data_IF_641009962698
#
_entry.id   IF_641009962698
#
_cell.length_a   1.000
_cell.length_b   1.000
_cell.length_c   1.000
_cell.angle_alpha   90.00
_cell.angle_beta   90.00
_cell.angle_gamma   90.00
#
_symmetry.space_group_name_H-M   'P 1'
#
loop_
_entity.id
_entity.type
_entity.pdbx_description
1 polymer ?
#
# COMPACT_ATOMS: atom_id res chain seq x y z
N UNK A 1 -11.46 -17.57 8.69
CA UNK A 1 -10.19 -16.65 9.32
C UNK A 1 -10.11 -16.05 10.74
N UNK A 2 -9.26 -16.29 11.35
CA UNK A 2 -8.75 -16.05 12.57
C UNK A 2 -9.14 -14.35 12.88
N UNK A 3 -9.95 -14.38 14.05
CA UNK A 3 -10.12 -12.81 14.56
C UNK A 3 -9.50 -11.87 14.68
N UNK A 4 -8.21 -12.53 15.36
CA UNK A 4 -6.98 -11.70 15.80
C UNK A 4 -6.40 -11.08 14.13
N UNK A 5 -6.10 -11.96 13.17
CA UNK A 5 -5.96 -11.69 11.91
C UNK A 5 -6.86 -10.20 11.15
N UNK A 6 -8.00 -10.85 11.60
CA UNK A 6 -8.96 -9.55 10.91
C UNK A 6 -8.77 -8.19 12.07
N UNK A 7 -8.95 -8.30 12.83
CA UNK A 7 -8.36 -6.70 13.48
C UNK A 7 -7.14 -6.60 13.43
N UNK A 8 -5.90 -6.86 13.40
CA UNK A 8 -4.49 -6.86 12.80
C UNK A 8 -4.80 -5.98 11.30
N UNK A 9 -5.32 -6.79 10.59
CA UNK A 9 -5.19 -5.87 8.84
C UNK A 9 -5.91 -4.83 8.95
N UNK A 10 -7.60 -4.42 9.60
CA UNK A 10 -8.15 -3.69 9.65
C UNK A 10 -7.01 -2.86 10.55
N UNK A 11 -6.40 -2.58 11.75
CA UNK A 11 -5.75 -2.27 12.14
C UNK A 11 -4.09 -1.44 11.50
N UNK A 12 -3.67 -2.04 10.69
CA UNK A 12 -2.83 -2.01 9.69
C UNK A 12 -3.71 -0.92 8.58
N UNK A 13 -4.38 -1.50 8.25
CA UNK A 13 -5.63 -0.14 7.30
C UNK A 13 -5.57 1.13 7.93
N UNK A 14 -5.83 1.40 9.13
CA UNK A 14 -6.05 2.13 9.39
C UNK A 14 -4.91 3.34 10.14
N UNK A 15 -3.78 3.08 10.34
CA UNK A 15 -2.29 3.04 9.96
C UNK A 15 -2.09 3.52 8.03
N UNK A 16 -2.81 2.73 7.48
CA UNK A 16 -2.03 3.26 6.14
C UNK A 16 -3.35 4.46 5.83
N UNK A 17 -4.35 4.51 6.00
CA UNK A 17 -5.26 5.52 6.16
C UNK A 17 -4.58 6.53 6.78
N UNK A 18 -4.26 6.49 7.93
CA UNK A 18 -3.39 7.92 8.55
C UNK A 18 -2.11 8.29 8.29
N UNK A 19 -1.30 7.46 7.50
CA UNK A 19 -0.04 8.16 6.78
C UNK A 19 -0.48 8.67 5.06
N UNK A 20 -1.13 8.17 4.70
CA UNK A 20 -1.46 8.85 3.83
C UNK A 20 -2.56 9.98 4.00
N UNK A 21 -3.19 10.57 4.88
CA UNK A 21 -3.48 11.74 5.02
C UNK A 21 -2.43 12.53 5.69
N UNK A 22 -1.42 12.22 6.04
CA UNK A 22 -0.29 13.04 6.18
C UNK A 22 0.45 13.70 4.80
N UNK A 23 0.41 12.88 4.08
CA UNK A 23 1.10 12.96 2.82
C UNK A 23 0.31 13.83 1.88
N UNK A 24 -0.84 13.40 2.30
CA UNK A 24 -1.62 14.62 1.43
C UNK A 24 -1.20 15.92 1.71
N UNK A 25 -1.65 16.30 2.86
CA UNK A 25 -1.24 17.75 2.93
C UNK A 25 0.56 18.41 2.57
N UNK A 26 1.18 17.17 1.64
CA UNK A 26 2.58 18.01 1.65
C UNK A 26 2.66 18.42 0.22
N UNK A 27 2.72 19.69 0.27
CA UNK A 27 2.97 19.95 -1.00
C UNK A 27 3.55 19.26 -2.49
N UNK A 28 4.61 18.89 -1.67
CA UNK A 28 5.90 18.08 -2.89
C UNK A 28 5.26 17.02 -2.15
N UNK A 29 4.99 16.06 -3.60
CA UNK A 29 4.78 14.36 -3.50
C UNK A 29 6.07 14.07 -3.23
N UNK A 30 7.38 14.30 -3.89
CA UNK A 30 8.46 13.68 -3.86
C UNK A 30 9.30 13.97 -2.42
N UNK A 31 9.15 15.14 -1.80
CA UNK A 31 9.14 15.27 -0.09
C UNK A 31 8.46 14.47 0.83
N UNK A 32 7.52 14.49 0.30
CA UNK A 32 6.39 13.29 1.29
C UNK A 32 6.91 12.06 1.01
N UNK A 33 7.23 11.57 0.37
CA UNK A 33 7.31 9.51 -0.22
C UNK A 33 8.81 9.83 0.42
N UNK A 34 9.60 10.91 0.00
CA UNK A 34 10.63 10.72 0.95
C UNK A 34 10.83 10.83 2.61
N UNK A 35 9.83 11.69 2.92
CA UNK A 35 9.39 11.62 4.39
C UNK A 35 9.24 10.29 4.96
N UNK A 36 8.44 9.54 4.23
CA UNK A 36 7.78 8.47 4.76
C UNK A 36 8.84 7.03 4.40
N UNK A 37 9.37 7.36 3.43
CA UNK A 37 10.39 5.98 3.28
C UNK A 37 11.93 6.61 4.64
N UNK A 38 12.33 7.36 4.85
CA UNK A 38 13.52 7.66 5.36
C UNK A 38 12.55 7.34 7.00
N UNK A 39 11.25 8.35 7.41
CA UNK A 39 10.76 7.60 8.54
C UNK A 39 10.51 6.12 9.05
N UNK A 40 10.72 5.02 7.92
CA UNK A 40 10.73 4.04 8.27
C UNK A 40 12.18 3.47 8.87
N UNK A 41 12.93 3.86 8.33
CA UNK A 41 14.72 3.51 8.72
C UNK A 41 14.96 3.21 10.57
N UNK A 42 14.41 4.45 11.36
CA UNK A 42 14.58 4.05 12.50
C UNK A 42 13.94 2.37 13.08
N UNK A 43 12.64 2.63 12.80
CA UNK A 43 12.03 1.46 13.28
C UNK A 43 12.66 0.03 12.75
N UNK A 44 12.73 0.20 11.24
CA UNK A 44 13.77 -1.22 10.55
C UNK A 44 14.86 -1.25 11.11
N UNK A 45 15.59 -0.44 11.40
CA UNK A 45 16.84 -0.86 12.77
C UNK A 45 16.67 -1.20 13.92
N UNK A 46 15.46 -0.72 14.24
CA UNK A 46 15.68 -1.49 15.80
C UNK A 46 15.19 -2.82 15.57
N UNK A 47 13.86 -3.17 14.61
CA UNK A 47 13.76 -4.03 14.19
C UNK A 47 14.33 -5.16 14.01
N UNK A 48 15.50 -4.74 13.05
CA UNK A 48 16.67 -6.14 12.75
C UNK A 48 17.04 -5.94 13.59
N UNK A 49 17.44 -5.38 14.87
CA UNK A 49 18.46 -5.39 15.98
C UNK A 49 17.78 -6.96 16.72
N UNK A 50 16.34 -6.87 17.17
CA UNK A 50 15.94 -7.73 17.77
C UNK A 50 15.92 -9.22 17.53
N UNK A 51 15.09 -9.10 15.88
CA UNK A 51 14.75 -9.74 14.91
C UNK A 51 15.97 -10.90 14.21
N UNK A 52 17.09 -10.13 14.03
CA UNK A 52 17.95 -10.63 13.38
C UNK A 52 18.22 -10.11 11.91
N UNK A 53 18.69 -10.73 11.44
CA UNK A 53 18.61 -10.73 9.40
C UNK A 53 18.06 -11.75 8.87
N UNK A 54 17.34 -11.78 8.10
CA UNK A 54 16.59 -12.28 7.43
C UNK A 54 17.44 -14.07 6.83
N UNK A 55 16.82 -15.19 6.24
CA UNK A 55 17.64 -16.37 6.18
C UNK A 55 18.51 -15.75 4.49
N UNK A 56 19.57 -16.31 4.17
CA UNK A 56 19.79 -16.07 2.71
C UNK A 56 19.26 -16.81 2.07
N UNK A 57 18.45 -17.67 1.93
CA UNK A 57 16.93 -18.38 0.81
C UNK A 57 16.08 -16.72 0.34
N UNK A 58 15.98 -16.18 1.65
CA UNK A 58 14.91 -14.84 1.40
C UNK A 58 15.31 -13.76 0.16
N UNK A 59 16.86 -13.83 0.22
CA UNK A 59 17.48 -12.90 -0.60
C UNK A 59 16.88 -12.50 -1.98
N UNK A 60 16.64 -13.48 -3.01
CA UNK A 60 16.50 -13.33 -4.57
C UNK A 60 15.12 -12.51 -3.92
N UNK A 61 13.70 -12.51 -2.90
CA UNK A 61 12.70 -11.75 -2.42
C UNK A 61 13.03 -10.27 -2.29
N UNK A 62 13.98 -10.17 -1.47
CA UNK A 62 14.55 -8.80 -1.09
C UNK A 62 14.79 -7.85 -1.99
N UNK A 63 15.75 -8.51 -3.43
CA UNK A 63 16.44 -8.03 -4.40
C UNK A 63 15.06 -7.51 -5.09
N UNK A 64 14.30 -8.51 -5.58
CA UNK A 64 13.18 -8.09 -6.56
C UNK A 64 11.94 -7.35 -5.65
N UNK A 65 11.96 -7.23 -4.01
CA UNK A 65 10.75 -5.98 -3.59
C UNK A 65 11.47 -4.85 -3.62
N UNK A 66 13.37 -5.32 -3.27
CA UNK A 66 13.65 -3.42 -3.16
C UNK A 66 13.41 -2.56 -4.56
N UNK A 67 13.69 -3.48 -6.17
CA UNK A 67 13.22 -2.98 -6.68
C UNK A 67 11.66 -2.78 -7.46
N UNK A 68 10.76 -3.68 -7.40
CA UNK A 68 9.25 -3.69 -7.41
C UNK A 68 8.79 -2.41 -6.42
N UNK A 69 9.68 -2.02 -5.53
CA UNK A 69 8.94 -1.05 -4.48
C UNK A 69 9.53 0.29 -5.07
N UNK A 70 10.35 0.39 -5.74
CA UNK A 70 11.53 1.59 -6.64
C UNK A 70 10.17 1.72 -7.68
N UNK A 71 9.62 1.03 -8.34
CA UNK A 71 9.13 0.76 -9.62
C UNK A 71 7.98 1.41 -9.10
N UNK A 72 7.04 0.77 -7.87
CA UNK A 72 6.16 1.50 -7.26
C UNK A 72 6.31 3.27 -7.14
N UNK A 73 6.69 3.44 -6.45
CA UNK A 73 7.20 4.50 -6.39
C UNK A 73 7.63 5.25 -7.09
N UNK A 74 8.10 5.46 -8.29
CA UNK A 74 8.83 5.57 -10.13
C UNK A 74 7.48 6.43 -10.30
N UNK A 75 6.32 4.97 -10.95
CA UNK A 75 5.51 5.45 -11.38
C UNK A 75 4.40 6.36 -10.59
N UNK A 76 4.14 5.87 -9.51
CA UNK A 76 3.45 6.39 -8.79
C UNK A 76 3.77 8.28 -8.57
N UNK A 77 4.93 8.34 -8.60
CA UNK A 77 5.59 10.22 -8.53
C UNK A 77 5.04 10.72 -10.05
N UNK A 78 5.16 9.82 -10.77
CA UNK A 78 5.19 10.07 -12.05
C UNK A 78 3.24 10.13 -12.24
N UNK A 79 2.53 9.15 -12.36
CA UNK A 79 1.20 9.30 -12.15
C UNK A 79 0.45 10.77 -11.88
N UNK A 80 1.24 11.20 -10.59
CA UNK A 80 0.59 12.79 -9.68
C UNK A 80 1.16 13.69 -10.41
N UNK A 81 1.99 13.73 -11.72
CA UNK A 81 1.63 14.96 -12.69
C UNK A 81 0.72 15.01 -12.83
N UNK A 82 0.34 13.84 -13.58
CA UNK A 82 -1.08 13.77 -14.63
C UNK A 82 -2.62 13.92 -14.42
N UNK A 83 -2.76 13.81 -12.40
CA UNK A 83 -4.01 13.62 -12.12
C UNK A 83 -3.49 13.64 -10.20
N UNK A 84 -4.64 14.12 -9.48
CA UNK A 84 -4.60 13.99 -8.08
C UNK A 84 -4.72 12.63 -7.35
N UNK A 85 -3.93 12.71 -5.96
CA UNK A 85 -4.05 11.36 -5.58
C UNK A 85 -5.78 11.12 -5.14
N UNK A 86 -6.22 11.61 -5.30
CA UNK A 86 -7.68 11.27 -5.43
C UNK A 86 -8.59 10.58 -6.22
N UNK A 87 -7.79 11.08 -7.34
CA UNK A 87 -8.18 10.36 -8.51
C UNK A 87 -7.31 9.17 -9.57
N UNK A 88 -5.81 9.04 -8.96
CA UNK A 88 -5.28 8.24 -9.38
C UNK A 88 -4.48 6.95 -8.42
N UNK A 89 -4.66 7.06 -7.00
CA UNK A 89 -4.53 6.39 -6.29
C UNK A 89 -5.50 5.00 -5.80
N UNK A 90 -6.53 5.50 -5.79
CA UNK A 90 -7.57 4.09 -6.06
C UNK A 90 -7.81 3.11 -7.17
N UNK A 91 -7.10 3.89 -8.24
CA UNK A 91 -7.14 3.59 -9.21
C UNK A 91 -6.07 2.16 -9.40
N UNK A 92 -4.91 2.48 -9.14
CA UNK A 92 -3.86 1.87 -8.55
C UNK A 92 -3.85 0.60 -7.31
N UNK A 93 -4.70 0.92 -6.32
CA UNK A 93 -5.12 0.22 -5.38
C UNK A 93 -5.90 -0.42 -5.58
N UNK A 94 -7.04 -0.61 -6.32
CA UNK A 94 -8.07 -1.28 -6.97
C UNK A 94 -8.17 -2.42 -7.82
N UNK A 95 -7.07 -2.02 -8.65
CA UNK A 95 -5.78 -2.64 -9.44
C UNK A 95 -5.57 -4.13 -8.62
N UNK A 96 -4.46 -3.76 -7.58
CA UNK A 96 -4.06 -4.61 -6.82
C UNK A 96 -4.35 -6.05 -6.75
N UNK A 97 -5.44 -6.01 -5.50
CA UNK A 97 -5.87 -7.19 -5.05
C UNK A 97 -6.73 -8.01 -6.05
N UNK A 98 -7.32 -7.61 -7.17
CA UNK A 98 -7.44 -8.66 -8.59
C UNK A 98 -6.48 -9.30 -9.36
N UNK A 99 -5.09 -8.13 -9.44
CA UNK A 99 -3.92 -9.17 -10.12
C UNK A 99 -2.99 -10.39 -8.94
N UNK A 100 -3.31 -9.38 -7.64
CA UNK A 100 -2.58 -10.22 -6.39
C UNK A 100 -3.65 -11.72 -6.54
N UNK A 101 -4.64 -11.50 -6.53
CA UNK A 101 -5.59 -12.96 -6.89
C UNK A 101 -5.29 -13.97 -7.99
N UNK A 102 -5.13 -13.41 -9.27
CA UNK A 102 -4.82 -13.75 -10.36
C UNK A 102 -3.91 -14.72 -10.49
N UNK A 103 -2.52 -14.14 -9.80
CA UNK A 103 -0.92 -14.88 -9.47
C UNK A 103 -1.51 -16.08 -8.33
N UNK A 104 -1.83 -15.47 -7.08
CA UNK A 104 -2.24 -16.39 -6.13
C UNK A 104 -3.16 -17.88 -7.09
N UNK A 105 -4.10 -17.72 -7.50
CA UNK A 105 -4.68 -18.77 -8.25
C UNK A 105 -3.69 -19.50 -9.57
N UNK A 106 -3.21 -18.69 -10.35
CA UNK A 106 -2.94 -19.43 -11.43
C UNK A 106 -1.52 -19.25 -11.59
N UNK A 107 -0.58 -19.26 -10.02
CA UNK A 107 1.03 -19.50 -10.15
C UNK A 107 1.26 -19.88 -8.99
N UNK A 108 0.36 -19.48 -7.56
CA UNK A 108 0.58 -20.17 -5.95
C UNK A 108 0.03 -21.54 -5.58
N UNK A 109 -0.88 -21.66 -6.93
CA UNK A 109 -2.07 -22.74 -6.44
C UNK A 109 -3.48 -22.67 -5.59
N UNK A 110 -3.39 -20.86 -5.11
CA UNK A 110 -3.76 -21.24 -3.87
C UNK A 110 -5.30 -21.19 -4.06
N UNK A 111 -6.42 -21.97 -3.02
CA UNK A 111 -7.66 -22.55 -3.11
C UNK A 111 -8.45 -21.16 -2.49
N UNK A 112 -9.05 -20.57 -3.03
CA UNK A 112 -10.03 -19.67 -2.71
C UNK A 112 -11.29 -19.85 -2.65
N UNK A 113 -12.23 -19.44 -1.87
CA UNK A 113 -13.71 -20.14 -1.59
C UNK A 113 -14.45 -18.67 -2.95
N UNK A 114 -15.37 -19.48 -3.49
CA UNK A 114 -16.33 -19.05 -4.17
C UNK A 114 -16.31 -17.40 -3.63
N UNK A 115 -17.04 -17.47 -2.46
CA UNK A 115 -17.36 -16.61 -1.67
C UNK A 115 -16.27 -15.03 -1.51
N UNK A 116 -14.97 -15.74 -1.03
CA UNK A 116 -13.42 -14.47 -1.73
C UNK A 116 -13.13 -13.99 -2.32
N UNK A 117 -13.65 -15.06 -3.38
CA UNK A 117 -13.85 -14.62 -4.91
C UNK A 117 -14.15 -13.42 -4.80
N UNK A 118 -15.30 -13.49 -4.79
CA UNK A 118 -16.89 -12.47 -4.80
C UNK A 118 -16.04 -11.03 -3.82
N UNK A 119 -15.90 -11.76 -2.84
CA UNK A 119 -15.53 -10.43 -1.75
C UNK A 119 -14.60 -9.79 -2.45
N UNK A 120 -13.02 -9.99 -3.22
CA UNK A 120 -11.87 -9.38 -3.52
C UNK A 120 -12.61 -8.49 -4.76
N UNK A 121 -13.53 -9.39 -5.49
CA UNK A 121 -14.13 -8.75 -7.25
C UNK A 121 -14.62 -7.23 -6.34
N UNK A 122 -15.65 -7.32 -5.46
CA UNK A 122 -16.74 -6.19 -5.43
C UNK A 122 -15.80 -5.14 -4.12
N UNK A 123 -14.97 -5.77 -3.71
CA UNK A 123 -13.96 -4.40 -3.03
C UNK A 123 -13.37 -3.67 -4.30
N UNK A 124 -12.02 -4.82 -5.02
CA UNK A 124 -11.84 -3.87 -5.60
C UNK A 124 -12.68 -3.29 -6.75
N UNK A 125 -13.74 -3.76 -7.60
CA UNK A 125 -14.44 -2.96 -8.53
C UNK A 125 -14.90 -1.61 -8.06
N UNK A 126 -15.73 -1.94 -6.68
CA UNK A 126 -16.01 -0.40 -6.34
C UNK A 126 -15.36 0.76 -5.85
N UNK A 127 -13.77 -0.17 -5.41
CA UNK A 127 -12.16 1.06 -5.46
C UNK A 127 -12.49 1.65 -7.14
N UNK A 128 -12.12 1.19 -8.02
CA UNK A 128 -11.90 1.02 -9.46
C UNK A 128 -13.16 2.20 -9.78
N UNK A 129 -14.16 1.83 -9.91
CA UNK A 129 -14.88 2.69 -10.06
C UNK A 129 -15.20 4.24 -9.31
N UNK A 130 -14.76 4.16 -8.23
CA UNK A 130 -14.47 5.17 -7.39
C UNK A 130 -13.45 6.23 -7.74
N UNK A 131 -12.00 5.87 -8.28
CA UNK A 131 -11.18 6.28 -8.94
C UNK A 131 -11.54 6.70 -10.41
N UNK A 132 -12.37 5.80 -11.15
CA UNK A 132 -12.61 6.33 -12.48
C UNK A 132 -13.13 7.98 -12.65
N UNK A 133 -14.65 8.02 -11.62
CA UNK A 133 -15.28 8.92 -11.38
C UNK A 133 -14.50 9.86 -10.92
N UNK A 134 -13.28 9.92 -10.14
CA UNK A 134 -12.71 10.97 -9.78
C UNK A 134 -11.58 11.42 -10.68
N UNK A 135 -10.51 10.39 -11.64
CA UNK A 135 -10.53 10.65 -12.74
C UNK A 135 -11.47 11.36 -13.85
N UNK A 136 -12.35 11.33 -13.62
CA UNK A 136 -13.29 12.04 -15.19
C UNK A 136 -13.65 13.16 -14.22
N UNK A 137 -14.07 13.39 -13.58
CA UNK A 137 -14.06 14.49 -12.58
C UNK A 137 -13.04 15.80 -12.94
N UNK A 138 -11.81 15.01 -12.69
CA UNK A 138 -10.66 15.85 -12.98
C UNK A 138 -10.17 16.59 -14.24
N UNK A 139 -10.87 15.80 -15.16
CA UNK A 139 -10.29 15.91 -16.59
C UNK A 139 -8.57 15.39 -16.79
N UNK A 140 -9.02 14.13 -16.18
CA UNK A 140 -7.22 13.94 -15.90
C UNK A 140 -7.08 13.28 -17.40
N UNK A 141 -5.46 13.09 -17.46
CA UNK A 141 -4.65 12.85 -18.87
C UNK A 141 -5.09 11.29 -18.64
N UNK A 142 -4.83 10.56 -20.13
CA UNK A 142 -4.79 9.36 -19.99
C UNK A 142 -3.48 8.62 -19.51
N UNK A 143 -2.42 9.14 -20.00
CA UNK A 143 -1.05 9.43 -19.34
C UNK A 143 -1.31 8.96 -18.21
N UNK A 144 -1.90 9.82 -17.32
CA UNK A 144 -2.01 9.50 -16.23
C UNK A 144 -2.81 8.33 -15.54
N UNK A 145 -3.38 7.82 -16.52
CA UNK A 145 -4.69 6.47 -16.29
C UNK A 145 -3.41 5.33 -16.21
N UNK A 146 -2.42 4.89 -17.50
CA UNK A 146 -1.64 4.54 -17.84
C UNK A 146 -1.06 4.04 -16.70
N UNK A 147 -0.25 5.12 -16.26
CA UNK A 147 0.56 5.33 -15.22
C UNK A 147 0.15 4.73 -13.65
N UNK A 148 -1.54 4.79 -13.51
CA UNK A 148 -2.00 4.17 -11.95
C UNK A 148 -2.31 2.72 -12.40
N UNK A 149 -1.98 2.33 -13.59
CA UNK A 149 -2.52 0.89 -13.54
C UNK A 149 -1.09 0.24 -13.71
N UNK A 150 0.09 0.98 -14.36
CA UNK A 150 1.54 0.51 -14.30
C UNK A 150 1.66 0.60 -12.51
N UNK A 151 1.48 1.35 -12.06
CA UNK A 151 1.78 1.57 -10.61
C UNK A 151 0.89 0.23 -9.34
N UNK A 152 -0.55 0.05 -10.37
CA UNK A 152 -0.96 -1.36 -9.28
C UNK A 152 -0.12 -2.69 -9.92
N UNK A 153 -0.09 -2.61 -11.17
CA UNK A 153 0.90 -4.15 -11.50
C UNK A 153 2.14 -4.10 -10.54
N UNK A 154 2.70 -2.78 -10.20
CA UNK A 154 3.99 -2.84 -8.97
C UNK A 154 3.33 -3.50 -7.54
N UNK A 155 2.18 -2.62 -7.29
CA UNK A 155 1.95 -2.84 -5.76
C UNK A 155 1.41 -4.40 -6.09
N UNK A 156 0.36 -4.61 -6.93
CA UNK A 156 0.28 -6.19 -6.91
C UNK A 156 1.98 -7.33 -6.70
N UNK A 157 2.82 -6.91 -8.08
CA UNK A 157 4.30 -7.65 -7.46
C UNK A 157 4.78 -7.89 -6.40
N UNK A 158 5.07 -6.61 -5.74
CA UNK A 158 5.96 -6.46 -4.54
C UNK A 158 5.24 -7.01 -3.54
N UNK A 159 3.80 -7.20 -3.60
CA UNK A 159 2.86 -7.66 -1.99
C UNK A 159 2.61 -9.40 -2.33
N UNK A 160 2.98 -9.78 -3.33
CA UNK A 160 3.47 -11.26 -3.74
C UNK A 160 4.91 -11.83 -3.38
N UNK A 161 5.27 -10.79 -3.65
CA UNK A 161 6.90 -11.24 -3.81
C UNK A 161 7.48 -10.97 -1.94
N UNK A 162 6.48 -9.89 -1.57
CA UNK A 162 7.22 -10.05 0.19
C UNK A 162 6.70 -10.66 0.53
N UNK A 163 5.09 -11.50 0.11
CA UNK A 163 4.54 -12.33 0.98
C UNK A 163 5.10 -13.82 1.16
N UNK A 164 5.69 -14.33 0.12
CA UNK A 164 6.52 -15.22 -0.76
C UNK A 164 7.57 -15.30 0.15
N UNK A 165 8.84 -14.22 0.37
CA UNK A 165 9.86 -13.97 0.93
C UNK A 165 9.50 -13.38 2.46
N UNK A 166 8.85 -13.12 3.23
CA UNK A 166 8.43 -12.76 4.35
C UNK A 166 8.28 -14.47 4.72
N UNK A 167 7.39 -15.32 4.59
CA UNK A 167 7.28 -17.15 4.43
C UNK A 167 8.40 -17.76 4.69
N UNK A 168 9.70 -17.19 3.50
CA UNK A 168 10.65 -17.90 3.59
C UNK A 168 11.70 -17.61 5.00
N UNK A 169 11.70 -16.30 4.74
CA UNK A 169 12.91 -15.53 5.96
C UNK A 169 11.92 -16.05 7.16
N UNK A 170 10.86 -16.40 7.76
CA UNK A 170 9.75 -16.71 8.95
C UNK A 170 9.67 -15.58 9.87
N UNK A 171 9.99 -14.35 9.20
CA UNK A 171 10.08 -12.72 10.30
C UNK A 171 9.65 -12.11 9.51
N UNK A 172 8.74 -11.42 9.68
CA UNK A 172 7.92 -10.18 8.60
C UNK A 172 8.61 -8.90 9.03
N UNK A 173 9.39 -8.66 10.30
CA UNK A 173 10.53 -7.18 11.01
C UNK A 173 11.39 -7.59 10.59
N UNK A 174 12.24 -9.23 10.64
CA UNK A 174 13.26 -9.29 9.42
C UNK A 174 13.64 -8.96 8.23
N UNK A 175 12.41 -9.73 7.15
CA UNK A 175 12.40 -9.44 6.02
C UNK A 175 12.31 -7.88 5.70
N UNK A 176 11.12 -7.10 5.83
CA UNK A 176 10.46 -5.57 5.88
C UNK A 176 11.63 -4.86 6.16
N UNK A 177 12.42 -5.18 7.54
CA UNK A 177 13.50 -4.38 8.02
C UNK A 177 14.53 -4.33 6.59
N UNK A 178 15.22 -5.21 6.06
CA UNK A 178 16.09 -5.26 5.39
C UNK A 178 15.60 -5.05 3.97
N UNK A 179 14.53 -4.86 3.28
CA UNK A 179 14.08 -4.45 2.47
C UNK A 179 13.51 -3.15 2.21
N UNK A 180 13.32 -2.31 3.75
CA UNK A 180 12.96 -0.96 4.02
C UNK A 180 14.26 -0.27 3.83
N UNK A 181 15.72 -1.11 4.20
CA UNK A 181 17.16 -0.09 4.36
C UNK A 181 17.03 -0.22 2.12
N UNK A 182 17.27 -0.95 1.59
CA UNK A 182 17.11 -1.60 0.29
C UNK A 182 16.35 -0.57 -0.68
N UNK A 183 14.92 -0.47 -0.25
CA UNK A 183 14.44 0.25 -0.91
C UNK A 183 15.09 1.83 -0.74
N UNK A 184 15.04 2.41 0.55
CA UNK A 184 15.65 3.85 0.80
C UNK A 184 16.45 4.34 0.28
N UNK A 185 17.65 3.46 0.36
CA UNK A 185 19.18 3.26 -0.94
C UNK A 185 18.30 4.22 -1.99
N UNK A 186 17.49 2.69 -2.57
CA UNK A 186 17.53 3.15 -4.26
C UNK A 186 16.19 4.08 -4.74
N UNK A 187 15.49 4.86 -3.81
CA UNK A 187 14.67 5.76 -3.75
C UNK A 187 16.08 6.87 -3.74
N UNK A 188 16.41 6.90 -2.88
CA UNK A 188 17.64 7.77 -2.25
C UNK A 188 18.35 8.11 -3.46
N UNK A 189 19.09 7.67 -4.38
CA UNK A 189 19.84 6.97 -6.02
C UNK A 189 18.48 8.18 -6.63
N UNK A 190 17.69 7.49 -6.67
CA UNK A 190 16.28 7.83 -7.89
C UNK A 190 16.27 9.81 -7.78
N UNK A 191 15.95 9.77 -6.18
CA UNK A 191 15.50 11.28 -5.90
C UNK A 191 16.68 12.46 -6.19
N UNK A 192 17.70 11.95 -5.86
CA UNK A 192 19.10 12.78 -6.32
C UNK A 192 19.18 12.77 -7.54
N UNK A 193 18.81 11.88 -8.65
CA UNK A 193 18.98 12.57 -9.93
C UNK A 193 18.13 13.02 -10.58
N UNK A 194 16.87 12.46 -10.35
CA UNK A 194 15.12 13.61 -10.68
C UNK A 194 14.58 14.66 -10.37
N UNK A 195 15.19 14.82 -8.92
CA UNK A 195 14.70 16.47 -7.67
C UNK A 195 15.79 16.48 -6.84
N UNK A 196 16.70 16.73 -7.44
CA UNK A 196 17.87 17.09 -6.26
C UNK A 196 17.34 18.64 -5.18
N UNK A 197 18.05 17.93 -4.20
CA UNK A 197 17.88 18.90 -3.26
C UNK A 197 16.63 18.43 -2.27
N UNK A 198 15.78 17.62 -2.38
CA UNK A 198 14.96 16.79 -1.65
C UNK A 198 15.08 16.45 -0.65
N UNK A 199 16.46 15.60 -1.05
CA UNK A 199 17.06 14.41 0.37
C UNK A 199 17.34 15.54 1.66
N UNK A 200 18.08 16.65 0.97
CA UNK A 200 18.38 17.67 1.95
C UNK A 200 17.43 18.60 2.62
N UNK A 201 16.38 18.56 2.27
CA UNK A 201 15.13 19.59 2.90
C UNK A 201 13.71 18.76 3.58
N UNK A 202 13.18 17.61 2.89
CA UNK A 202 12.37 16.67 3.58
C UNK A 202 12.13 16.40 4.67
N UNK A 203 12.97 16.05 5.82
CA UNK A 203 13.27 16.01 7.43
C UNK A 203 12.45 17.82 7.81
N UNK A 204 12.53 18.96 7.62
CA UNK A 204 12.23 20.17 7.54
C UNK A 204 10.83 20.41 6.71
N UNK A 205 10.60 20.41 5.24
CA UNK A 205 9.51 20.16 5.04
C UNK A 205 8.47 19.61 5.19
N UNK A 206 8.58 18.34 5.63
CA UNK A 206 7.20 16.95 5.84
C UNK A 206 7.91 16.83 7.39
N UNK A 207 8.35 16.91 8.12
CA UNK A 207 8.39 16.35 9.98
C UNK A 207 8.10 15.77 10.40
N UNK A 208 6.55 16.09 10.31
CA UNK A 208 4.96 15.40 10.58
C UNK A 208 5.29 14.11 10.07
N UNK A 209 4.79 14.17 8.58
CA UNK A 209 5.17 13.15 7.52
C UNK A 209 6.02 12.11 8.02
N UNK A 210 7.59 12.58 7.86
CA UNK A 210 8.58 11.64 8.66
C UNK A 210 8.49 10.69 9.69
N UNK A 211 7.57 11.81 11.26
CA UNK A 211 8.10 10.89 12.23
C UNK A 211 6.84 10.40 12.10
N UNK A 212 5.32 10.59 12.27
CA UNK A 212 4.32 10.02 12.55
C UNK A 212 3.84 9.31 10.99
N UNK A 213 3.69 9.79 9.72
CA UNK A 213 3.47 9.13 8.85
C UNK A 213 4.20 7.76 8.39
N UNK A 214 5.65 8.45 8.05
CA UNK A 214 6.84 7.17 8.32
C UNK A 214 6.69 6.03 9.72
N UNK A 215 6.22 6.43 10.47
CA UNK A 215 6.14 5.48 11.56
C UNK A 215 4.89 4.66 11.73
N UNK A 216 3.51 5.06 11.13
CA UNK A 216 2.15 4.55 10.70
C UNK A 216 2.38 4.05 9.53
N UNK A 217 3.15 3.93 8.20
CA UNK A 217 3.53 3.42 7.40
C UNK A 217 4.33 2.09 6.97
N UNK A 218 5.42 2.22 8.19
CA UNK A 218 6.08 0.77 8.59
C UNK A 218 5.55 0.30 9.30
N UNK A 219 4.51 0.46 10.21
CA UNK A 219 3.96 -0.34 10.97
C UNK A 219 2.77 -0.81 10.61
N UNK A 220 2.15 -0.36 9.65
CA UNK A 220 1.04 -0.72 8.49
C UNK A 220 1.35 -2.24 8.11
N UNK A 221 2.51 -1.52 6.55
CA UNK A 221 3.11 -2.56 6.40
C UNK A 221 3.82 -3.93 6.84
N UNK A 222 4.48 -4.09 8.07
CA UNK A 222 5.13 -4.85 9.12
C UNK A 222 3.73 -5.61 9.15
N UNK A 223 2.49 -4.97 9.85
CA UNK A 223 1.70 -6.46 10.24
C UNK A 223 0.87 -6.73 9.27
N UNK A 224 1.21 -6.18 8.22
CA UNK A 224 0.59 -6.95 6.49
C UNK A 224 1.17 -8.18 6.25
N UNK A 225 2.64 -7.74 6.18
CA UNK A 225 3.42 -8.96 6.15
C UNK A 225 3.19 -10.40 7.19
N UNK A 226 3.25 -9.91 8.25
CA UNK A 226 3.08 -10.64 9.42
C UNK A 226 1.52 -12.13 9.04
N UNK A 227 0.29 -10.89 8.51
CA UNK A 227 -0.45 -11.45 8.51
C UNK A 227 -0.31 -12.67 7.12
N UNK A 228 0.21 -12.27 6.22
CA UNK A 228 0.78 -13.35 5.14
C UNK A 228 1.67 -14.26 5.71
N UNK A 229 1.90 -14.59 7.09
CA UNK A 229 2.42 -15.74 7.75
C UNK A 229 1.31 -17.06 7.37
N UNK A 230 -0.05 -16.09 8.10
CA UNK A 230 -1.01 -16.89 8.41
C UNK A 230 -2.14 -17.13 7.72
N UNK A 231 -2.11 -16.26 6.41
CA UNK A 231 -3.45 -16.46 5.46
C UNK A 231 -3.01 -15.76 3.88
N UNK A 232 -3.75 -16.13 2.71
CA UNK A 232 -3.92 -15.86 1.62
C UNK A 232 -3.02 -14.00 1.64
N UNK A 233 -2.28 -14.16 0.49
CA UNK A 233 -1.71 -12.77 0.09
C UNK A 233 -3.09 -12.43 -0.28
N UNK A 234 -3.98 -12.91 -1.35
CA UNK A 234 -5.24 -12.10 -1.71
C UNK A 234 -6.09 -11.41 -0.58
N UNK A 235 -6.30 -12.32 0.23
CA UNK A 235 -7.39 -11.76 1.43
C UNK A 235 -6.85 -11.11 2.02
N UNK A 236 -5.55 -10.87 2.41
CA UNK A 236 -5.15 -9.79 3.26
C UNK A 236 -4.76 -8.54 2.71
N UNK A 237 -4.45 -8.56 1.51
CA UNK A 237 -4.69 -7.30 0.71
C UNK A 237 -5.82 -6.74 0.36
N UNK A 238 -6.89 -7.56 0.53
CA UNK A 238 -8.34 -7.14 0.03
C UNK A 238 -8.74 -6.40 1.60
N UNK A 239 -8.42 -6.94 1.87
CA UNK A 239 -9.07 -6.21 3.85
C UNK A 239 -7.98 -4.86 3.63
N UNK A 240 -6.75 -5.03 3.69
CA UNK A 240 -6.04 -3.69 3.92
C UNK A 240 -6.92 -2.83 2.99
N UNK A 241 -7.88 -2.81 2.02
CA UNK A 241 -8.58 -2.36 1.28
C UNK A 241 -8.99 -0.80 2.03
N UNK A 242 -9.74 -1.83 3.31
CA UNK A 242 -10.35 -1.03 4.05
C UNK A 242 -9.75 -0.03 4.67
N UNK A 243 -8.68 0.46 4.06
CA UNK A 243 -7.95 1.92 4.71
C UNK A 243 -8.82 3.12 3.62
N UNK A 244 -9.42 2.59 2.59
CA UNK A 244 -10.23 3.46 1.95
C UNK A 244 -11.27 4.36 3.03
N UNK A 245 -11.97 3.26 3.74
CA UNK A 245 -12.85 3.70 4.35
C UNK A 245 -12.71 4.90 6.21
N UNK A 246 -11.72 3.99 6.34
CA UNK A 246 -10.75 5.11 7.24
C UNK A 246 -10.23 6.39 6.40
N UNK A 247 -9.60 6.45 5.62
CA UNK A 247 -9.61 7.59 4.86
C UNK A 247 -10.54 8.65 4.55
N UNK A 248 -11.78 8.08 4.34
CA UNK A 248 -12.88 8.61 4.08
C UNK A 248 -13.60 9.07 5.61
N UNK A 249 -13.77 8.45 6.48
CA UNK A 249 -14.00 8.89 7.77
C UNK A 249 -12.81 9.86 8.27
N UNK A 250 -11.55 9.61 7.79
CA UNK A 250 -10.40 11.01 8.07
C UNK A 250 -11.13 12.28 7.48
N UNK A 251 -11.05 11.89 6.31
CA UNK A 251 -11.24 13.09 5.42
C UNK A 251 -12.65 14.09 5.61
N UNK A 252 -13.87 13.40 6.60
CA UNK A 252 -15.08 13.68 6.46
C UNK A 252 -14.94 15.02 8.49
N UNK A 253 -14.00 14.51 8.72
CA UNK A 253 -13.76 14.53 10.17
C UNK A 253 -12.92 16.02 9.65
N UNK A 254 -11.49 15.74 9.71
CA UNK A 254 -10.60 16.96 9.90
C UNK A 254 -10.76 17.58 8.62
N UNK A 255 -11.36 17.22 7.56
CA UNK A 255 -11.31 18.23 6.14
C UNK A 255 -12.25 18.61 6.13
N UNK A 256 -13.95 18.21 6.56
CA UNK A 256 -15.03 18.50 6.51
C UNK A 256 -15.10 18.26 5.02
N UNK A 257 -15.22 17.11 4.42
CA UNK A 257 -15.43 16.45 3.45
C UNK A 257 -16.74 16.04 3.30
N UNK A 258 -17.76 16.36 2.21
CA UNK A 258 -19.22 16.00 1.97
C UNK A 258 -18.77 14.46 1.51
N UNK A 259 -19.78 13.73 2.81
CA UNK A 259 -19.71 12.18 2.00
C UNK A 259 -20.99 12.24 0.92
N UNK A 260 -20.49 11.78 -0.28
CA UNK A 260 -21.18 11.69 -1.58
C UNK A 260 -22.07 10.22 -1.41
N UNK A 261 -23.64 10.51 -1.82
CA UNK A 261 -24.27 8.95 -2.08
C UNK A 261 -22.70 7.73 -2.39
N UNK A 262 -22.23 8.24 -3.46
CA UNK A 262 -21.33 7.52 -4.43
C UNK A 262 -20.26 6.83 -3.38
N UNK A 263 -20.16 7.81 -2.53
CA UNK A 263 -18.72 7.22 -1.13
C UNK A 263 -19.51 6.62 -0.32
N UNK A 264 -21.29 6.42 0.01
CA UNK A 264 -21.85 5.61 0.35
C UNK A 264 -21.84 4.19 -0.09
N UNK A 265 -22.41 4.23 -1.41
CA UNK A 265 -22.07 2.83 -2.35
C UNK A 265 -20.49 2.38 -2.16
N UNK A 266 -19.72 3.08 -2.51
CA UNK A 266 -18.51 2.22 -2.07
C UNK A 266 -18.21 1.79 -0.95
N UNK A 267 -18.91 2.48 0.29
CA UNK A 267 -18.75 2.26 1.78
C UNK A 267 -19.26 0.50 2.23
N UNK A 268 -20.58 1.02 1.14
CA UNK A 268 -21.52 -0.53 1.54
C UNK A 268 -20.86 -1.45 0.40
N UNK A 269 -20.24 -1.41 -0.54
CA UNK A 269 -19.31 -2.49 -1.78
C UNK A 269 -18.37 -3.06 -0.88
N UNK A 270 -17.74 -2.14 -0.05
CA UNK A 270 -16.44 -2.64 0.92
C UNK A 270 -16.49 -3.65 1.94
N UNK A 271 -17.73 -3.34 2.65
CA UNK A 271 -17.80 -4.01 4.07
C UNK A 271 -18.86 -4.88 3.53
N UNK A 272 -19.35 -5.37 2.62
CA UNK A 272 -20.04 -6.90 1.99
C UNK A 272 -18.95 -7.31 1.51
N UNK A 273 -18.29 -6.93 0.77
CA UNK A 273 -16.61 -7.71 0.32
C UNK A 273 -16.20 -8.53 1.46
N UNK A 274 -16.03 -7.59 2.94
CA UNK A 274 -15.58 -8.19 3.75
C UNK A 274 -16.33 -9.30 4.48
N UNK A 275 -17.29 -9.13 4.54
CA UNK A 275 -18.19 -10.06 4.80
C UNK A 275 -18.42 -11.05 4.18
N UNK A 276 -18.17 -11.42 3.11
CA UNK A 276 -17.42 -12.20 1.90
C UNK A 276 -16.27 -12.81 2.33
N UNK A 277 -15.37 -12.17 2.46
CA UNK A 277 -14.29 -12.50 3.03
C UNK A 277 -14.28 -13.59 4.11
N UNK A 278 -14.95 -13.30 4.96
CA UNK A 278 -15.02 -13.89 6.34
C UNK A 278 -15.88 -14.96 6.35
N UNK A 279 -16.77 -15.46 5.32
CA UNK A 279 -17.72 -16.35 5.09
C UNK A 279 -17.09 -17.46 4.72
N UNK A 280 -16.00 -17.65 3.82
CA UNK A 280 -15.16 -18.58 3.21
C UNK A 280 -13.45 -18.35 4.42
#
# INVERSE_FOLDING_TARGET
MNTLLIFSVLSAAFLHAFWNFQVKDTPNKAVGMAAVMFGHLPLAGVGLFYSGLPSLEAMPYLFASAFLHLGYQVFLLNAYKYGSLTSIYPIARGMAPLLITLVSILILDVMLELSQIIGIVLISTAIIFFGIKQYRLANAELTGLMLACATGCFIAGYSVVDAIGTRIAGSAIAFYGVSTFSSAILLAIYLQITNPGVLFNFHKEARNTLIYGGTASYLAYVIVLWACLYAPVAIVSSLRETSLLFAIILGAIFLKEKITMFKIIMIVSILCGILLLRLG
#
